data_IF_140064197169
#
_entry.id   IF_140064197169
#
_cell.length_a   1.000
_cell.length_b   1.000
_cell.length_c   1.000
_cell.angle_alpha   90.00
_cell.angle_beta   90.00
_cell.angle_gamma   90.00
#
_symmetry.space_group_name_H-M   'P 1'
#
loop_
_entity.id
_entity.type
_entity.pdbx_description
1 polymer ?
2 non-polymer ?
3 non-polymer ?
4 non-polymer ?
5 water ?
#
# COMPACT_ATOMS: atom_id res chain seq x y z
N UNK A 8 -20.95 4.19 -11.80
CA UNK A 8 -20.15 4.71 -10.70
C UNK A 8 -20.41 3.95 -9.42
N UNK A 9 -19.75 2.80 -9.27
CA UNK A 9 -19.95 1.91 -8.14
C UNK A 9 -18.61 1.70 -7.44
N UNK A 10 -18.66 1.52 -6.12
CA UNK A 10 -17.48 1.26 -5.31
C UNK A 10 -17.54 -0.13 -4.73
N UNK A 11 -16.53 -0.95 -5.00
CA UNK A 11 -16.44 -2.27 -4.39
C UNK A 11 -15.77 -2.23 -3.02
N UNK A 12 -16.15 -3.19 -2.17
CA UNK A 12 -15.51 -3.35 -0.87
C UNK A 12 -15.29 -4.85 -0.64
N UNK A 13 -14.08 -5.22 -0.25
CA UNK A 13 -13.79 -6.61 0.05
C UNK A 13 -13.25 -6.68 1.48
N UNK A 14 -13.80 -7.60 2.25
CA UNK A 14 -13.44 -7.83 3.63
C UNK A 14 -13.85 -9.25 3.98
N UNK A 15 -12.98 -10.00 4.65
CA UNK A 15 -13.33 -11.35 5.11
C UNK A 15 -12.73 -11.58 6.48
N UNK A 16 -13.60 -11.85 7.47
CA UNK A 16 -13.19 -12.04 8.85
C UNK A 16 -12.16 -13.16 9.01
N UNK A 17 -12.08 -14.08 8.05
CA UNK A 17 -11.10 -15.16 8.12
C UNK A 17 -9.68 -14.63 8.25
N UNK A 18 -9.40 -13.45 7.68
CA UNK A 18 -8.06 -12.87 7.69
C UNK A 18 -7.63 -12.44 9.08
N UNK A 19 -8.53 -12.46 10.06
CA UNK A 19 -8.17 -12.23 11.46
C UNK A 19 -7.44 -13.40 12.08
N UNK A 20 -7.41 -14.57 11.42
CA UNK A 20 -6.89 -15.76 12.08
C UNK A 20 -5.38 -15.72 12.22
N UNK A 21 -4.70 -14.97 11.34
CA UNK A 21 -3.28 -14.71 11.47
C UNK A 21 -3.02 -13.97 12.78
N UNK A 22 -2.16 -14.54 13.63
CA UNK A 22 -1.94 -13.97 14.95
C UNK A 22 -0.53 -14.30 15.44
N UNK A 23 -0.09 -13.51 16.40
CA UNK A 23 1.21 -13.66 17.04
C UNK A 23 0.99 -14.45 18.33
N UNK A 24 1.39 -15.70 18.33
CA UNK A 24 1.12 -16.53 19.51
C UNK A 24 2.16 -16.34 20.61
N UNK A 25 3.18 -15.51 20.38
CA UNK A 25 4.17 -15.23 21.39
C UNK A 25 4.02 -13.87 22.03
N UNK A 26 3.26 -12.97 21.41
CA UNK A 26 2.95 -11.64 21.95
C UNK A 26 1.58 -11.25 21.39
N UNK A 27 0.52 -11.54 22.15
CA UNK A 27 -0.82 -11.21 21.67
C UNK A 27 -1.06 -9.71 21.57
N UNK A 28 -0.15 -8.87 22.08
CA UNK A 28 -0.28 -7.42 22.00
C UNK A 28 0.53 -6.81 20.86
N UNK A 29 1.19 -7.62 20.04
CA UNK A 29 1.89 -7.12 18.88
C UNK A 29 0.96 -6.22 18.05
N UNK A 30 1.46 -5.10 17.51
CA UNK A 30 0.56 -4.10 16.90
C UNK A 30 -0.13 -4.53 15.61
N UNK A 31 0.36 -5.54 14.90
CA UNK A 31 -0.32 -6.02 13.69
C UNK A 31 -1.44 -6.97 14.11
N UNK A 32 -2.46 -6.38 14.74
CA UNK A 32 -3.52 -7.12 15.42
C UNK A 32 -4.58 -7.58 14.44
N UNK A 33 -5.23 -8.71 14.72
CA UNK A 33 -6.36 -9.13 13.88
C UNK A 33 -7.47 -8.10 13.83
N UNK A 34 -7.70 -7.35 14.93
CA UNK A 34 -8.78 -6.37 15.02
C UNK A 34 -8.58 -5.15 14.14
N UNK A 35 -7.39 -4.95 13.59
CA UNK A 35 -7.20 -3.87 12.61
C UNK A 35 -8.29 -3.92 11.54
N UNK A 36 -8.53 -5.10 10.96
CA UNK A 36 -9.47 -5.15 9.84
C UNK A 36 -10.91 -5.18 10.34
N UNK A 37 -11.17 -5.85 11.47
CA UNK A 37 -12.54 -5.85 11.97
C UNK A 37 -12.96 -4.46 12.44
N UNK A 38 -12.03 -3.68 12.98
CA UNK A 38 -12.38 -2.32 13.41
C UNK A 38 -12.63 -1.42 12.21
N UNK A 39 -11.85 -1.57 11.13
CA UNK A 39 -12.09 -0.76 9.94
C UNK A 39 -13.43 -1.13 9.33
N UNK A 40 -13.72 -2.42 9.26
CA UNK A 40 -15.00 -2.88 8.70
C UNK A 40 -16.16 -2.38 9.56
N UNK A 41 -16.02 -2.49 10.89
CA UNK A 41 -17.07 -2.01 11.78
C UNK A 41 -17.36 -0.53 11.55
N UNK A 42 -16.30 0.28 11.42
CA UNK A 42 -16.52 1.71 11.25
C UNK A 42 -17.22 2.03 9.94
N UNK A 43 -16.93 1.26 8.89
CA UNK A 43 -17.64 1.45 7.63
C UNK A 43 -19.14 1.24 7.77
N UNK A 44 -19.54 0.26 8.60
CA UNK A 44 -20.96 0.05 8.87
C UNK A 44 -21.55 1.20 9.66
N UNK A 45 -20.93 1.52 10.80
CA UNK A 45 -21.43 2.58 11.68
C UNK A 45 -21.67 3.88 10.92
N UNK A 46 -20.77 4.23 10.00
CA UNK A 46 -20.94 5.41 9.17
C UNK A 46 -21.85 5.17 7.98
N UNK A 47 -22.38 3.95 7.83
CA UNK A 47 -23.31 3.61 6.75
C UNK A 47 -22.66 3.77 5.38
N UNK A 48 -21.35 3.52 5.30
CA UNK A 48 -20.67 3.42 4.03
C UNK A 48 -20.76 2.02 3.43
N UNK A 49 -20.96 1.00 4.26
CA UNK A 49 -20.90 -0.38 3.76
C UNK A 49 -22.05 -0.66 2.81
N UNK A 50 -23.27 -0.23 3.17
CA UNK A 50 -24.45 -0.45 2.34
C UNK A 50 -24.39 0.29 1.01
N UNK A 51 -23.50 1.26 0.84
CA UNK A 51 -23.34 1.98 -0.43
C UNK A 51 -22.30 1.34 -1.33
N UNK A 52 -21.59 0.32 -0.88
CA UNK A 52 -20.60 -0.35 -1.70
C UNK A 52 -21.18 -1.65 -2.22
N UNK A 53 -20.67 -2.07 -3.38
CA UNK A 53 -20.92 -3.41 -3.88
C UNK A 53 -19.92 -4.35 -3.22
N UNK A 54 -20.41 -5.37 -2.55
CA UNK A 54 -19.52 -6.30 -1.87
C UNK A 54 -18.84 -7.24 -2.86
N UNK A 55 -17.54 -7.43 -2.71
CA UNK A 55 -16.74 -8.29 -3.56
C UNK A 55 -16.24 -9.46 -2.70
N UNK A 56 -16.41 -10.71 -3.14
CA UNK A 56 -15.96 -11.83 -2.32
C UNK A 56 -14.44 -11.92 -2.25
N UNK A 57 -13.96 -12.33 -1.08
CA UNK A 57 -12.58 -12.78 -0.98
C UNK A 57 -12.41 -14.12 -1.70
N UNK A 58 -11.16 -14.44 -2.02
CA UNK A 58 -10.83 -15.77 -2.50
C UNK A 58 -9.37 -16.01 -2.18
N UNK A 59 -9.00 -17.29 -2.17
CA UNK A 59 -7.60 -17.66 -2.02
C UNK A 59 -6.86 -17.34 -3.31
N UNK A 60 -5.76 -16.61 -3.19
CA UNK A 60 -4.81 -16.57 -4.29
C UNK A 60 -4.32 -17.99 -4.58
N UNK A 61 -4.02 -18.27 -5.84
CA UNK A 61 -3.44 -19.56 -6.16
C UNK A 61 -1.93 -19.50 -6.05
N UNK A 62 -1.32 -20.68 -5.94
CA UNK A 62 0.13 -20.76 -5.98
C UNK A 62 0.69 -20.23 -7.30
N UNK A 63 -0.02 -20.47 -8.41
CA UNK A 63 0.42 -19.93 -9.69
C UNK A 63 0.42 -18.41 -9.68
N UNK A 64 -0.60 -17.80 -9.08
CA UNK A 64 -0.67 -16.35 -9.01
C UNK A 64 0.45 -15.78 -8.14
N UNK A 65 0.75 -16.44 -7.01
CA UNK A 65 1.90 -16.04 -6.19
C UNK A 65 3.19 -16.04 -7.00
N UNK A 66 3.28 -16.90 -8.02
CA UNK A 66 4.49 -16.99 -8.83
C UNK A 66 4.67 -15.80 -9.77
N UNK A 67 3.67 -14.94 -9.90
CA UNK A 67 3.83 -13.74 -10.70
C UNK A 67 4.90 -12.81 -10.11
N UNK A 68 5.14 -12.89 -8.80
CA UNK A 68 6.16 -12.05 -8.18
C UNK A 68 7.15 -12.79 -7.31
N UNK A 69 6.86 -14.02 -6.91
CA UNK A 69 7.62 -14.68 -5.85
C UNK A 69 8.24 -15.98 -6.33
N UNK A 70 9.38 -16.30 -5.74
CA UNK A 70 10.11 -17.51 -6.07
C UNK A 70 9.38 -18.74 -5.54
N UNK A 71 9.55 -19.87 -6.23
CA UNK A 71 8.89 -21.09 -5.77
C UNK A 71 9.38 -21.48 -4.37
N UNK A 72 10.66 -21.27 -4.09
CA UNK A 72 11.20 -21.60 -2.78
C UNK A 72 10.55 -20.77 -1.68
N UNK A 73 10.37 -19.47 -1.90
CA UNK A 73 9.73 -18.64 -0.89
C UNK A 73 8.29 -19.10 -0.66
N UNK A 74 7.57 -19.34 -1.76
CA UNK A 74 6.18 -19.81 -1.66
C UNK A 74 6.11 -21.09 -0.82
N UNK A 75 6.91 -22.09 -1.16
CA UNK A 75 6.77 -23.37 -0.48
C UNK A 75 7.21 -23.32 0.98
N UNK A 76 8.17 -22.45 1.32
CA UNK A 76 8.53 -22.29 2.72
C UNK A 76 7.35 -21.75 3.52
N UNK A 77 6.75 -20.65 3.05
CA UNK A 77 5.59 -20.07 3.76
C UNK A 77 4.44 -21.06 3.75
N UNK A 78 4.23 -21.76 2.63
CA UNK A 78 3.17 -22.76 2.58
C UNK A 78 3.36 -23.80 3.67
N UNK A 79 4.62 -24.22 3.89
CA UNK A 79 4.91 -25.26 4.87
C UNK A 79 4.59 -24.84 6.31
N UNK A 80 4.54 -23.54 6.60
CA UNK A 80 4.25 -23.13 7.97
C UNK A 80 2.85 -23.51 8.41
N UNK A 81 2.00 -23.88 7.46
CA UNK A 81 0.60 -24.16 7.76
C UNK A 81 0.46 -25.37 8.69
N UNK A 82 1.40 -26.31 8.62
CA UNK A 82 1.35 -27.51 9.45
C UNK A 82 2.52 -27.59 10.44
N UNK A 83 3.14 -26.47 10.77
CA UNK A 83 4.29 -26.50 11.68
C UNK A 83 3.85 -26.54 13.13
N UNK A 84 4.66 -27.21 13.95
CA UNK A 84 4.50 -27.15 15.39
C UNK A 84 4.96 -25.77 15.89
N UNK A 85 4.51 -25.36 17.08
CA UNK A 85 4.85 -24.00 17.54
C UNK A 85 6.33 -23.70 17.58
N UNK A 86 7.17 -24.69 17.92
CA UNK A 86 8.60 -24.43 17.98
C UNK A 86 9.16 -24.17 16.58
N UNK A 87 8.62 -24.87 15.57
CA UNK A 87 9.08 -24.65 14.20
C UNK A 87 8.56 -23.32 13.65
N UNK A 88 7.34 -22.94 14.01
CA UNK A 88 6.83 -21.62 13.66
C UNK A 88 7.72 -20.54 14.25
N UNK A 89 8.21 -20.75 15.48
CA UNK A 89 9.00 -19.72 16.13
C UNK A 89 10.38 -19.65 15.52
N UNK A 90 10.98 -20.79 15.20
CA UNK A 90 12.27 -20.77 14.51
C UNK A 90 12.15 -20.12 13.14
N UNK A 91 11.13 -20.51 12.37
CA UNK A 91 10.97 -19.96 11.03
C UNK A 91 10.81 -18.44 11.06
N UNK A 92 10.00 -17.93 12.00
CA UNK A 92 9.82 -16.49 12.09
C UNK A 92 11.12 -15.74 12.26
N UNK A 93 12.02 -16.27 13.09
CA UNK A 93 13.28 -15.60 13.37
C UNK A 93 14.22 -15.60 12.18
N UNK A 94 13.88 -16.26 11.08
CA UNK A 94 14.68 -16.19 9.86
C UNK A 94 14.27 -15.03 8.96
N UNK A 95 13.34 -14.19 9.39
CA UNK A 95 12.92 -13.01 8.64
C UNK A 95 13.04 -11.75 9.51
N UNK A 96 13.19 -10.61 8.85
CA UNK A 96 13.05 -9.31 9.48
C UNK A 96 11.59 -9.09 9.87
N UNK A 97 11.31 -8.98 11.17
CA UNK A 97 9.99 -8.60 11.68
C UNK A 97 8.84 -9.45 11.11
N UNK A 98 8.85 -10.74 11.46
CA UNK A 98 7.79 -11.64 11.03
C UNK A 98 7.39 -12.55 12.19
N UNK A 99 6.08 -12.65 12.45
CA UNK A 99 5.54 -13.73 13.25
C UNK A 99 4.64 -14.60 12.37
N UNK A 100 4.60 -15.89 12.68
CA UNK A 100 3.90 -16.87 11.88
C UNK A 100 3.05 -17.74 12.80
N UNK A 101 1.80 -17.95 12.42
CA UNK A 101 0.91 -18.92 13.03
C UNK A 101 0.48 -19.89 11.94
N UNK A 102 -0.20 -20.97 12.33
CA UNK A 102 -0.61 -21.98 11.36
C UNK A 102 -1.57 -21.41 10.31
N UNK A 103 -2.20 -20.28 10.58
CA UNK A 103 -3.17 -19.69 9.68
C UNK A 103 -2.57 -18.60 8.80
N UNK A 104 -1.31 -18.23 9.03
CA UNK A 104 -0.72 -17.09 8.34
C UNK A 104 -0.75 -17.27 6.82
N UNK A 105 -0.38 -18.46 6.35
CA UNK A 105 -0.30 -18.68 4.91
C UNK A 105 -1.66 -18.44 4.25
N UNK A 106 -2.71 -19.02 4.83
CA UNK A 106 -4.05 -18.86 4.28
C UNK A 106 -4.50 -17.40 4.31
N UNK A 107 -4.14 -16.66 5.36
CA UNK A 107 -4.54 -15.25 5.43
C UNK A 107 -3.81 -14.44 4.36
N UNK A 108 -2.54 -14.74 4.11
CA UNK A 108 -1.81 -14.05 3.05
C UNK A 108 -2.41 -14.34 1.67
N UNK A 109 -2.89 -15.57 1.45
CA UNK A 109 -3.54 -15.89 0.18
C UNK A 109 -4.89 -15.18 0.06
N UNK A 110 -5.64 -15.12 1.17
CA UNK A 110 -6.92 -14.42 1.17
C UNK A 110 -6.76 -12.93 0.87
N UNK A 111 -5.71 -12.31 1.41
CA UNK A 111 -5.47 -10.90 1.12
C UNK A 111 -5.14 -10.69 -0.34
N UNK A 112 -4.29 -11.55 -0.89
CA UNK A 112 -3.91 -11.40 -2.29
C UNK A 112 -5.10 -11.63 -3.21
N UNK A 113 -5.79 -12.76 -3.05
CA UNK A 113 -6.93 -13.05 -3.90
C UNK A 113 -8.06 -12.03 -3.78
N UNK A 114 -8.27 -11.48 -2.58
CA UNK A 114 -9.28 -10.44 -2.42
C UNK A 114 -8.99 -9.27 -3.34
N UNK A 115 -7.71 -8.90 -3.45
CA UNK A 115 -7.34 -7.78 -4.32
C UNK A 115 -7.45 -8.16 -5.79
N UNK A 116 -7.15 -9.42 -6.12
CA UNK A 116 -7.35 -9.87 -7.50
C UNK A 116 -8.81 -9.71 -7.89
N UNK A 117 -9.74 -10.24 -7.09
CA UNK A 117 -11.16 -10.09 -7.41
C UNK A 117 -11.53 -8.62 -7.57
N UNK A 118 -10.94 -7.74 -6.74
CA UNK A 118 -11.25 -6.32 -6.82
C UNK A 118 -10.72 -5.71 -8.11
N UNK A 119 -9.48 -6.03 -8.48
CA UNK A 119 -8.93 -5.49 -9.73
C UNK A 119 -9.73 -5.98 -10.92
N UNK A 120 -10.15 -7.24 -10.90
CA UNK A 120 -10.95 -7.78 -11.99
C UNK A 120 -12.31 -7.09 -12.07
N UNK A 121 -12.96 -6.90 -10.90
CA UNK A 121 -14.21 -6.17 -10.85
C UNK A 121 -14.07 -4.78 -11.45
N UNK A 122 -12.98 -4.08 -11.11
CA UNK A 122 -12.71 -2.76 -11.68
C UNK A 122 -12.48 -2.87 -13.18
N UNK A 123 -11.59 -3.77 -13.60
CA UNK A 123 -11.17 -3.76 -14.99
C UNK A 123 -12.23 -4.33 -15.93
N UNK A 124 -13.19 -5.11 -15.42
CA UNK A 124 -14.32 -5.54 -16.23
C UNK A 124 -15.48 -4.55 -16.17
N UNK A 125 -15.41 -3.50 -15.37
CA UNK A 125 -16.49 -2.55 -15.31
C UNK A 125 -17.64 -2.92 -14.40
N UNK A 126 -17.52 -3.98 -13.59
CA UNK A 126 -18.54 -4.23 -12.57
C UNK A 126 -18.56 -3.10 -11.53
N UNK A 127 -17.38 -2.56 -11.18
CA UNK A 127 -17.28 -1.37 -10.33
C UNK A 127 -16.28 -0.40 -10.97
N UNK A 128 -16.30 0.84 -10.48
CA UNK A 128 -15.34 1.87 -10.89
C UNK A 128 -14.09 1.86 -10.03
N UNK A 129 -14.25 1.74 -8.72
CA UNK A 129 -13.13 1.78 -7.79
C UNK A 129 -13.45 0.83 -6.63
N UNK A 130 -12.50 0.66 -5.72
CA UNK A 130 -12.68 -0.38 -4.69
C UNK A 130 -11.72 -0.17 -3.52
N UNK A 131 -12.11 -0.71 -2.36
CA UNK A 131 -11.27 -0.73 -1.16
C UNK A 131 -11.11 -2.16 -0.68
N UNK A 132 -9.90 -2.50 -0.27
CA UNK A 132 -9.61 -3.85 0.20
C UNK A 132 -9.14 -3.73 1.63
N UNK A 133 -9.91 -4.31 2.55
CA UNK A 133 -9.62 -4.26 3.98
C UNK A 133 -9.00 -5.62 4.30
N UNK A 134 -7.67 -5.70 4.17
CA UNK A 134 -6.99 -6.99 4.16
C UNK A 134 -5.78 -6.97 5.09
N UNK A 135 -5.41 -8.16 5.57
CA UNK A 135 -4.19 -8.35 6.34
C UNK A 135 -3.82 -9.82 6.22
N UNK A 136 -2.53 -10.19 6.38
CA UNK A 136 -1.37 -9.34 6.69
C UNK A 136 -1.01 -8.42 5.51
N UNK A 137 -0.19 -7.38 5.76
CA UNK A 137 0.14 -6.43 4.69
C UNK A 137 1.11 -6.98 3.66
N UNK A 138 1.51 -6.19 2.66
CA UNK A 138 2.31 -6.74 1.58
C UNK A 138 3.61 -6.07 1.13
N UNK A 139 3.74 -4.74 1.29
CA UNK A 139 4.71 -4.04 0.45
C UNK A 139 6.17 -4.26 0.87
N UNK A 140 6.42 -4.77 2.07
CA UNK A 140 7.79 -5.13 2.44
C UNK A 140 8.24 -6.48 1.88
N UNK A 141 7.31 -7.33 1.42
CA UNK A 141 7.67 -8.68 0.97
C UNK A 141 8.42 -8.60 -0.35
N UNK A 142 9.52 -9.33 -0.44
CA UNK A 142 10.38 -9.37 -1.62
C UNK A 142 10.06 -10.58 -2.49
N UNK A 143 10.69 -10.63 -3.67
CA UNK A 143 10.55 -11.83 -4.50
C UNK A 143 10.90 -13.10 -3.72
N UNK A 144 12.00 -13.09 -2.97
CA UNK A 144 12.51 -14.31 -2.33
C UNK A 144 12.36 -14.33 -0.81
N UNK A 145 11.64 -13.37 -0.19
CA UNK A 145 11.61 -13.39 1.27
C UNK A 145 10.44 -12.58 1.82
N UNK A 146 10.02 -12.94 3.03
CA UNK A 146 9.04 -12.20 3.80
C UNK A 146 9.74 -11.16 4.65
N UNK A 147 8.98 -10.14 5.08
CA UNK A 147 9.63 -9.02 5.74
C UNK A 147 8.60 -8.07 6.32
N UNK A 148 8.90 -7.50 7.49
CA UNK A 148 8.09 -6.42 8.02
C UNK A 148 6.59 -6.67 8.03
N UNK A 149 6.17 -7.80 8.58
CA UNK A 149 4.78 -8.22 8.77
C UNK A 149 4.17 -8.77 7.48
N UNK A 150 4.90 -8.77 6.37
CA UNK A 150 4.38 -9.11 5.06
C UNK A 150 4.94 -10.45 4.57
N UNK A 151 4.08 -11.29 4.02
CA UNK A 151 4.44 -12.58 3.45
C UNK A 151 4.56 -12.55 1.93
N UNK A 152 3.52 -12.08 1.25
CA UNK A 152 3.56 -11.90 -0.20
C UNK A 152 3.20 -10.46 -0.50
N UNK A 153 3.70 -9.95 -1.62
CA UNK A 153 3.51 -8.53 -1.94
C UNK A 153 2.16 -8.38 -2.64
N UNK A 154 1.12 -8.12 -1.83
CA UNK A 154 -0.24 -8.09 -2.36
C UNK A 154 -0.40 -7.06 -3.49
N UNK A 155 0.17 -5.86 -3.33
CA UNK A 155 0.00 -4.84 -4.36
C UNK A 155 0.74 -5.21 -5.64
N UNK A 156 2.01 -5.62 -5.52
CA UNK A 156 2.76 -6.04 -6.70
C UNK A 156 2.08 -7.20 -7.43
N UNK A 157 1.53 -8.16 -6.68
CA UNK A 157 0.86 -9.30 -7.31
C UNK A 157 -0.40 -8.85 -8.03
N UNK A 158 -1.12 -7.89 -7.43
CA UNK A 158 -2.34 -7.39 -8.05
C UNK A 158 -2.03 -6.64 -9.34
N UNK A 159 -0.92 -5.90 -9.38
CA UNK A 159 -0.50 -5.26 -10.61
C UNK A 159 -0.21 -6.28 -11.70
N UNK A 160 0.53 -7.34 -11.37
CA UNK A 160 0.83 -8.38 -12.36
C UNK A 160 -0.43 -9.15 -12.74
N UNK A 161 -1.29 -9.43 -11.76
CA UNK A 161 -2.56 -10.09 -12.04
C UNK A 161 -3.38 -9.28 -13.03
N UNK A 162 -3.46 -7.96 -12.83
CA UNK A 162 -4.22 -7.11 -13.73
C UNK A 162 -3.66 -7.17 -15.14
N UNK A 163 -2.34 -7.11 -15.27
CA UNK A 163 -1.71 -7.29 -16.58
C UNK A 163 -2.01 -8.67 -17.15
N UNK A 164 -2.15 -9.68 -16.31
CA UNK A 164 -2.37 -11.03 -16.80
C UNK A 164 -3.76 -11.23 -17.38
N UNK A 165 -4.75 -10.43 -16.96
CA UNK A 165 -6.09 -10.53 -17.54
C UNK A 165 -6.40 -9.43 -18.54
N UNK A 166 -5.48 -8.50 -18.77
CA UNK A 166 -5.67 -7.50 -19.81
C UNK A 166 -4.56 -7.66 -20.84
N UNK A 167 -3.42 -7.01 -20.61
CA UNK A 167 -2.26 -7.20 -21.48
C UNK A 167 -1.01 -6.91 -20.68
N UNK A 168 0.12 -7.47 -21.13
CA UNK A 168 1.38 -7.35 -20.38
C UNK A 168 1.72 -5.89 -20.09
N UNK A 169 1.48 -4.99 -21.04
CA UNK A 169 1.94 -3.61 -20.91
C UNK A 169 0.91 -2.67 -20.24
N UNK A 170 -0.14 -3.20 -19.63
CA UNK A 170 -1.07 -2.38 -18.86
C UNK A 170 -0.31 -1.49 -17.89
N UNK A 171 -0.52 -0.18 -18.02
CA UNK A 171 0.20 0.80 -17.21
C UNK A 171 -0.44 0.87 -15.83
N UNK A 172 0.28 0.38 -14.82
CA UNK A 172 -0.21 0.38 -13.44
C UNK A 172 0.60 1.38 -12.63
N UNK A 173 -0.11 2.28 -11.92
CA UNK A 173 0.50 3.16 -10.93
C UNK A 173 0.26 2.58 -9.55
N UNK A 174 1.31 2.46 -8.76
CA UNK A 174 1.20 2.07 -7.36
C UNK A 174 1.65 3.26 -6.55
N UNK A 175 0.73 3.86 -5.80
CA UNK A 175 1.07 4.94 -4.88
C UNK A 175 1.15 4.32 -3.49
N UNK A 176 2.29 4.47 -2.83
CA UNK A 176 2.54 3.82 -1.54
C UNK A 176 2.64 4.92 -0.49
N UNK A 177 1.56 5.15 0.27
CA UNK A 177 1.56 6.22 1.25
C UNK A 177 1.61 5.71 2.69
N UNK A 178 1.81 4.40 2.88
CA UNK A 178 2.31 3.89 4.14
C UNK A 178 3.52 4.71 4.57
N UNK A 179 3.73 4.88 5.88
CA UNK A 179 4.87 5.70 6.31
C UNK A 179 6.21 5.02 6.03
N UNK A 180 6.24 3.72 5.78
CA UNK A 180 7.48 3.02 5.50
C UNK A 180 7.68 2.85 3.99
N UNK A 181 8.95 2.88 3.57
CA UNK A 181 9.26 2.56 2.19
C UNK A 181 8.85 1.12 1.86
N UNK A 182 8.20 0.94 0.72
CA UNK A 182 7.84 -0.42 0.32
C UNK A 182 8.93 -1.09 -0.49
N UNK A 183 9.99 -1.51 0.21
CA UNK A 183 11.19 -2.02 -0.45
C UNK A 183 10.87 -3.16 -1.40
N UNK A 184 9.93 -4.03 -1.02
CA UNK A 184 9.57 -5.15 -1.88
C UNK A 184 8.95 -4.71 -3.20
N UNK A 185 8.04 -3.74 -3.15
CA UNK A 185 7.43 -3.24 -4.38
C UNK A 185 8.47 -2.57 -5.27
N UNK A 186 9.31 -1.69 -4.69
CA UNK A 186 10.38 -1.09 -5.48
C UNK A 186 11.21 -2.16 -6.18
N UNK A 187 11.69 -3.15 -5.43
CA UNK A 187 12.60 -4.12 -6.03
C UNK A 187 11.91 -4.95 -7.12
N UNK A 188 10.66 -5.35 -6.89
CA UNK A 188 10.00 -6.20 -7.87
C UNK A 188 9.84 -5.49 -9.21
N UNK A 189 9.59 -4.18 -9.19
CA UNK A 189 9.37 -3.45 -10.44
C UNK A 189 10.54 -2.55 -10.83
N UNK A 190 11.73 -2.77 -10.28
CA UNK A 190 12.82 -1.80 -10.44
C UNK A 190 13.25 -1.62 -11.90
N UNK A 191 13.19 -2.66 -12.72
CA UNK A 191 13.55 -2.54 -14.13
C UNK A 191 12.33 -2.62 -15.04
N UNK A 192 11.14 -2.38 -14.50
CA UNK A 192 9.88 -2.48 -15.22
C UNK A 192 9.36 -1.07 -15.49
N UNK A 193 9.08 -0.77 -16.77
CA UNK A 193 8.53 0.53 -17.13
C UNK A 193 7.03 0.50 -17.37
N UNK A 194 6.38 -0.63 -17.09
CA UNK A 194 4.93 -0.73 -17.16
C UNK A 194 4.25 -0.56 -15.82
N UNK A 195 5.01 -0.55 -14.72
CA UNK A 195 4.47 -0.31 -13.39
C UNK A 195 5.26 0.86 -12.80
N UNK A 196 4.59 1.97 -12.58
CA UNK A 196 5.23 3.14 -11.98
C UNK A 196 5.00 3.07 -10.47
N UNK A 197 6.09 3.09 -9.71
CA UNK A 197 6.01 3.01 -8.25
C UNK A 197 6.38 4.37 -7.68
N UNK A 198 5.48 4.95 -6.89
CA UNK A 198 5.72 6.21 -6.18
C UNK A 198 5.47 5.96 -4.71
N UNK A 199 6.52 6.12 -3.89
CA UNK A 199 6.46 5.92 -2.44
C UNK A 199 6.76 7.23 -1.71
N UNK A 200 5.94 7.58 -0.74
CA UNK A 200 6.27 8.59 0.25
C UNK A 200 6.53 7.88 1.58
N UNK A 201 7.63 8.22 2.26
CA UNK A 201 7.97 7.47 3.45
C UNK A 201 8.87 8.29 4.36
N UNK A 202 8.75 8.04 5.67
CA UNK A 202 9.72 8.60 6.60
C UNK A 202 11.06 7.91 6.36
N UNK A 203 12.12 8.72 6.17
CA UNK A 203 13.44 8.23 5.81
C UNK A 203 14.49 8.49 6.88
N UNK A 204 14.59 9.73 7.35
CA UNK A 204 15.57 10.13 8.37
C UNK A 204 16.98 9.65 8.00
N UNK A 205 17.36 9.91 6.75
CA UNK A 205 18.67 9.55 6.22
C UNK A 205 19.01 8.09 6.51
N UNK A 206 18.02 7.22 6.30
CA UNK A 206 18.21 5.79 6.45
C UNK A 206 17.99 5.26 7.85
N UNK A 207 17.71 6.12 8.83
CA UNK A 207 17.57 5.65 10.20
C UNK A 207 16.18 5.09 10.50
N UNK A 208 15.21 5.29 9.62
CA UNK A 208 13.87 4.79 9.84
C UNK A 208 13.67 3.47 9.11
N UNK A 209 12.92 2.56 9.73
CA UNK A 209 12.65 1.27 9.11
C UNK A 209 12.12 1.45 7.69
N UNK A 210 12.58 0.64 6.71
CA UNK A 210 13.47 -0.51 6.87
C UNK A 210 14.97 -0.23 6.84
N UNK A 211 15.39 1.01 7.07
CA UNK A 211 16.79 1.32 7.38
C UNK A 211 17.76 1.04 6.22
N UNK A 212 17.31 1.24 4.99
CA UNK A 212 18.13 1.02 3.81
C UNK A 212 18.18 2.28 2.95
N UNK A 213 19.35 2.57 2.37
CA UNK A 213 19.46 3.69 1.46
C UNK A 213 18.73 3.45 0.14
N UNK A 214 18.20 2.25 -0.08
CA UNK A 214 17.35 2.02 -1.24
C UNK A 214 16.15 2.96 -1.25
N UNK A 215 15.77 3.50 -0.10
CA UNK A 215 14.61 4.36 0.04
C UNK A 215 14.87 5.80 -0.40
N UNK A 216 16.09 6.15 -0.79
CA UNK A 216 16.44 7.55 -1.01
C UNK A 216 16.03 8.01 -2.40
N UNK A 217 16.02 9.35 -2.57
CA UNK A 217 15.45 9.95 -3.78
C UNK A 217 16.24 9.61 -5.03
N UNK A 218 17.52 9.22 -4.92
CA UNK A 218 18.35 8.96 -6.07
C UNK A 218 18.20 7.54 -6.63
N UNK A 219 17.38 6.70 -6.01
CA UNK A 219 17.07 5.39 -6.59
C UNK A 219 15.89 5.58 -7.54
N UNK A 220 16.18 5.77 -8.83
CA UNK A 220 15.16 6.14 -9.81
C UNK A 220 14.71 4.96 -10.67
N UNK A 221 15.26 3.76 -10.45
CA UNK A 221 15.00 2.64 -11.32
C UNK A 221 16.22 2.23 -12.12
N UNK A 222 16.07 1.14 -12.86
CA UNK A 222 17.20 0.48 -13.50
C UNK A 222 16.85 0.14 -14.94
N UNK A 223 17.78 0.39 -15.84
CA UNK A 223 17.61 0.03 -17.23
C UNK A 223 16.37 0.66 -17.82
N UNK A 224 15.49 -0.20 -18.36
CA UNK A 224 14.21 0.25 -18.90
C UNK A 224 13.37 0.93 -17.83
N UNK A 225 13.54 0.56 -16.56
CA UNK A 225 12.76 1.11 -15.48
C UNK A 225 13.26 2.44 -14.93
N UNK A 226 14.19 3.10 -15.62
CA UNK A 226 14.71 4.34 -15.10
C UNK A 226 13.64 5.42 -15.21
N UNK A 227 13.38 6.08 -14.09
CA UNK A 227 12.35 7.08 -14.00
C UNK A 227 11.04 6.57 -13.50
N UNK A 228 10.86 5.25 -13.44
CA UNK A 228 9.62 4.63 -13.05
C UNK A 228 9.63 4.18 -11.59
N UNK A 229 10.59 4.64 -10.82
CA UNK A 229 10.64 4.43 -9.37
C UNK A 229 10.89 5.78 -8.73
N UNK A 230 9.92 6.26 -7.94
CA UNK A 230 9.95 7.61 -7.39
C UNK A 230 9.88 7.49 -5.87
N UNK A 231 10.99 7.76 -5.19
CA UNK A 231 11.07 7.74 -3.73
C UNK A 231 10.99 9.18 -3.20
N UNK A 232 9.99 9.46 -2.37
CA UNK A 232 9.86 10.77 -1.72
C UNK A 232 10.21 10.60 -0.24
N UNK A 233 11.49 10.79 0.15
CA UNK A 233 11.91 10.52 1.53
C UNK A 233 11.83 11.72 2.46
N UNK A 234 11.19 11.55 3.60
CA UNK A 234 11.06 12.63 4.58
C UNK A 234 12.17 12.55 5.61
N UNK A 235 12.81 13.68 5.88
CA UNK A 235 13.81 13.81 6.94
C UNK A 235 13.42 14.95 7.88
N UNK A 236 13.77 14.81 9.14
CA UNK A 236 13.61 15.89 10.07
C UNK A 236 12.36 15.85 10.88
N UNK A 237 11.87 14.67 11.23
CA UNK A 237 10.81 14.57 12.20
C UNK A 237 9.41 14.60 11.62
N UNK A 238 8.48 15.09 12.43
CA UNK A 238 7.06 14.92 12.15
C UNK A 238 6.66 15.58 10.85
N UNK A 239 5.92 14.84 10.03
CA UNK A 239 5.31 15.38 8.83
C UNK A 239 3.81 15.25 8.94
N UNK A 240 3.09 16.02 8.13
CA UNK A 240 1.63 16.00 8.14
C UNK A 240 0.97 16.40 6.83
N UNK A 241 -0.30 16.80 6.89
CA UNK A 241 -1.05 17.21 5.71
C UNK A 241 -0.32 18.21 4.81
N UNK A 242 0.31 19.29 5.32
CA UNK A 242 0.96 20.23 4.39
C UNK A 242 2.01 19.58 3.51
N UNK A 243 2.84 18.74 4.10
CA UNK A 243 3.90 18.10 3.34
C UNK A 243 3.34 17.08 2.34
N UNK A 244 2.39 16.25 2.76
CA UNK A 244 1.82 15.26 1.86
C UNK A 244 1.00 15.90 0.75
N UNK A 245 0.27 16.98 1.06
CA UNK A 245 -0.45 17.73 0.03
C UNK A 245 0.52 18.28 -1.02
N UNK A 246 1.67 18.81 -0.58
CA UNK A 246 2.62 19.41 -1.51
C UNK A 246 3.35 18.35 -2.32
N UNK A 247 3.73 17.24 -1.68
CA UNK A 247 4.29 16.13 -2.43
C UNK A 247 3.34 15.66 -3.53
N UNK A 248 2.03 15.61 -3.25
CA UNK A 248 1.09 15.20 -4.29
C UNK A 248 0.98 16.25 -5.38
N UNK A 249 0.86 17.53 -4.99
CA UNK A 249 0.68 18.60 -5.98
C UNK A 249 1.92 18.82 -6.83
N UNK A 250 3.11 18.65 -6.25
CA UNK A 250 4.34 18.98 -6.94
C UNK A 250 5.02 17.78 -7.59
N UNK A 251 4.66 16.55 -7.20
CA UNK A 251 5.39 15.38 -7.65
C UNK A 251 4.47 14.25 -8.08
N UNK A 252 3.64 13.75 -7.15
CA UNK A 252 2.84 12.55 -7.44
C UNK A 252 1.90 12.80 -8.61
N UNK A 253 1.13 13.91 -8.56
CA UNK A 253 0.13 14.09 -9.60
C UNK A 253 0.73 14.53 -10.93
N UNK A 254 1.72 15.45 -10.98
CA UNK A 254 2.36 15.73 -12.28
C UNK A 254 2.94 14.49 -12.95
N UNK A 255 3.64 13.65 -12.19
CA UNK A 255 4.23 12.45 -12.78
C UNK A 255 3.16 11.46 -13.19
N UNK A 256 2.16 11.23 -12.31
CA UNK A 256 1.12 10.26 -12.62
C UNK A 256 0.36 10.63 -13.89
N UNK A 257 0.08 11.92 -14.10
CA UNK A 257 -0.63 12.33 -15.31
C UNK A 257 0.21 12.10 -16.55
N UNK A 258 1.51 12.32 -16.47
CA UNK A 258 2.36 12.09 -17.62
C UNK A 258 2.44 10.59 -17.94
N UNK A 259 2.48 9.76 -16.89
CA UNK A 259 2.48 8.31 -17.06
C UNK A 259 1.17 7.83 -17.65
N UNK A 260 0.06 8.43 -17.23
CA UNK A 260 -1.29 8.09 -17.68
C UNK A 260 -1.60 6.64 -17.35
N UNK A 261 -1.67 6.31 -16.06
CA UNK A 261 -1.99 4.94 -15.69
C UNK A 261 -3.34 4.54 -16.24
N UNK A 262 -3.50 3.23 -16.46
CA UNK A 262 -4.79 2.61 -16.74
C UNK A 262 -5.40 1.94 -15.51
N UNK A 263 -4.65 1.87 -14.42
CA UNK A 263 -5.14 1.36 -13.14
C UNK A 263 -4.26 1.93 -12.04
N UNK A 264 -4.88 2.33 -10.93
CA UNK A 264 -4.15 2.90 -9.80
C UNK A 264 -4.37 2.00 -8.59
N UNK A 265 -3.29 1.43 -8.08
CA UNK A 265 -3.30 0.69 -6.82
C UNK A 265 -2.69 1.59 -5.75
N UNK A 266 -3.37 1.73 -4.62
CA UNK A 266 -2.81 2.47 -3.49
C UNK A 266 -2.38 1.45 -2.46
N UNK A 267 -1.08 1.46 -2.13
CA UNK A 267 -0.60 0.75 -0.96
C UNK A 267 -0.87 1.68 0.22
N UNK A 268 -2.07 1.53 0.77
CA UNK A 268 -2.62 2.49 1.73
C UNK A 268 -2.41 1.96 3.14
N UNK A 269 -1.19 2.10 3.63
CA UNK A 269 -0.97 2.00 5.04
C UNK A 269 -1.38 3.30 5.68
N UNK A 270 -1.89 3.21 6.90
CA UNK A 270 -2.32 4.41 7.61
C UNK A 270 -1.47 4.63 8.84
N UNK A 271 -0.19 4.25 8.77
CA UNK A 271 0.71 4.47 9.90
C UNK A 271 1.42 5.82 9.86
N UNK A 272 1.15 6.67 8.86
CA UNK A 272 1.51 8.08 8.94
C UNK A 272 0.40 8.92 9.59
N UNK A 273 -0.66 8.29 10.09
CA UNK A 273 -1.78 9.02 10.64
C UNK A 273 -1.48 9.58 12.02
N UNK A 274 -2.18 10.67 12.35
CA UNK A 274 -2.15 11.18 13.72
C UNK A 274 -2.57 10.08 14.67
N UNK A 275 -1.82 9.92 15.76
CA UNK A 275 -2.14 8.91 16.74
C UNK A 275 -1.49 7.56 16.50
N UNK A 276 -0.83 7.35 15.36
CA UNK A 276 -0.14 6.08 15.17
C UNK A 276 1.01 5.95 16.17
N UNK A 277 1.10 4.83 16.88
CA UNK A 277 2.16 4.68 17.90
C UNK A 277 3.57 4.45 17.32
N UNK A 278 3.70 4.26 16.01
CA UNK A 278 4.96 3.90 15.37
C UNK A 278 5.42 4.91 14.32
N UNK A 279 4.49 5.50 13.57
CA UNK A 279 4.87 6.32 12.44
C UNK A 279 5.45 7.67 12.83
N UNK A 280 4.88 8.29 13.85
CA UNK A 280 5.37 9.58 14.30
C UNK A 280 4.95 10.76 13.46
N UNK A 281 3.98 10.58 12.54
CA UNK A 281 3.48 11.61 11.65
C UNK A 281 2.07 12.06 12.07
N UNK A 282 1.54 13.03 11.33
CA UNK A 282 0.33 13.74 11.73
C UNK A 282 -0.72 13.84 10.63
N UNK A 283 -0.69 12.95 9.63
CA UNK A 283 -1.67 13.04 8.54
C UNK A 283 -3.05 12.76 9.11
N UNK A 284 -4.02 13.66 8.81
CA UNK A 284 -5.38 13.57 9.32
C UNK A 284 -6.26 12.75 8.38
N UNK A 285 -7.43 12.29 8.86
CA UNK A 285 -8.36 11.60 7.95
C UNK A 285 -8.78 12.46 6.77
N UNK A 286 -8.98 13.76 7.02
CA UNK A 286 -9.25 14.68 5.92
C UNK A 286 -8.06 14.78 4.97
N UNK A 287 -6.84 14.66 5.49
CA UNK A 287 -5.69 14.57 4.61
C UNK A 287 -5.76 13.37 3.67
N UNK A 288 -6.09 12.19 4.22
CA UNK A 288 -6.16 11.01 3.37
C UNK A 288 -7.31 11.12 2.38
N UNK A 289 -8.44 11.69 2.80
CA UNK A 289 -9.54 11.96 1.87
C UNK A 289 -9.04 12.74 0.67
N UNK A 290 -8.15 13.71 0.89
CA UNK A 290 -7.78 14.58 -0.21
C UNK A 290 -6.78 13.91 -1.14
N UNK A 291 -5.84 13.13 -0.59
CA UNK A 291 -5.00 12.28 -1.42
C UNK A 291 -5.84 11.30 -2.23
N UNK A 292 -6.85 10.69 -1.61
CA UNK A 292 -7.73 9.80 -2.35
C UNK A 292 -8.41 10.55 -3.49
N UNK A 293 -8.97 11.73 -3.19
CA UNK A 293 -9.72 12.47 -4.20
C UNK A 293 -8.84 12.79 -5.40
N UNK A 294 -7.59 13.19 -5.16
CA UNK A 294 -6.68 13.53 -6.26
C UNK A 294 -6.42 12.34 -7.16
N UNK A 295 -6.09 11.18 -6.57
CA UNK A 295 -5.85 9.99 -7.36
C UNK A 295 -7.09 9.58 -8.17
N UNK A 296 -8.28 9.96 -7.72
CA UNK A 296 -9.47 9.59 -8.47
C UNK A 296 -9.52 10.30 -9.81
N UNK A 297 -8.75 11.38 -9.99
CA UNK A 297 -8.67 12.01 -11.30
C UNK A 297 -7.81 11.21 -12.29
N UNK A 298 -7.15 10.13 -11.88
CA UNK A 298 -6.35 9.33 -12.79
C UNK A 298 -7.08 8.08 -13.27
N UNK A 299 -6.66 7.59 -14.44
CA UNK A 299 -7.04 6.27 -14.95
C UNK A 299 -8.55 6.12 -15.09
N UNK A 300 -9.25 7.20 -15.46
CA UNK A 300 -10.70 7.19 -15.56
C UNK A 300 -11.35 6.74 -14.26
N UNK A 301 -10.70 7.05 -13.14
CA UNK A 301 -11.24 6.74 -11.84
C UNK A 301 -10.99 5.34 -11.35
N UNK A 302 -10.22 4.54 -12.07
CA UNK A 302 -10.03 3.12 -11.72
C UNK A 302 -9.00 2.99 -10.61
N UNK A 303 -9.45 3.04 -9.36
CA UNK A 303 -8.58 3.11 -8.19
C UNK A 303 -8.93 2.00 -7.20
N UNK A 304 -7.92 1.24 -6.80
CA UNK A 304 -8.07 0.19 -5.79
C UNK A 304 -7.23 0.56 -4.57
N UNK A 305 -7.87 0.69 -3.42
CA UNK A 305 -7.19 1.07 -2.19
C UNK A 305 -6.96 -0.19 -1.35
N UNK A 306 -5.70 -0.49 -1.06
CA UNK A 306 -5.29 -1.74 -0.43
C UNK A 306 -4.66 -1.44 0.93
N UNK A 307 -5.28 -1.93 2.00
CA UNK A 307 -4.74 -1.66 3.33
C UNK A 307 -3.38 -2.30 3.49
N UNK A 308 -2.39 -1.52 3.95
CA UNK A 308 -1.07 -2.03 4.33
C UNK A 308 -0.92 -1.96 5.84
N UNK A 309 -0.01 -1.10 6.34
CA UNK A 309 0.22 -0.92 7.76
C UNK A 309 -0.77 0.09 8.36
N UNK A 310 -0.53 0.43 9.62
CA UNK A 310 -1.44 1.33 10.35
C UNK A 310 -1.90 0.70 11.65
N UNK A 311 -1.58 1.32 12.78
CA UNK A 311 -1.60 0.59 14.04
C UNK A 311 -2.38 1.25 15.17
N UNK A 312 -2.98 2.42 14.94
CA UNK A 312 -3.95 2.98 15.87
C UNK A 312 -5.34 2.62 15.36
N UNK A 313 -6.05 1.81 16.13
CA UNK A 313 -7.29 1.21 15.64
C UNK A 313 -8.31 2.27 15.26
N UNK A 314 -8.40 3.35 16.06
CA UNK A 314 -9.30 4.46 15.72
C UNK A 314 -8.78 5.24 14.53
N UNK A 315 -7.49 5.57 14.52
CA UNK A 315 -6.93 6.35 13.43
C UNK A 315 -7.11 5.64 12.09
N UNK A 316 -6.79 4.34 12.04
CA UNK A 316 -6.90 3.64 10.76
C UNK A 316 -8.37 3.46 10.38
N UNK A 317 -9.27 3.32 11.36
CA UNK A 317 -10.69 3.15 11.04
C UNK A 317 -11.29 4.44 10.49
N UNK A 318 -10.93 5.58 11.07
CA UNK A 318 -11.41 6.86 10.57
C UNK A 318 -10.74 7.20 9.23
N UNK A 319 -9.46 6.88 9.07
CA UNK A 319 -8.77 7.32 7.86
C UNK A 319 -9.23 6.53 6.64
N UNK A 320 -9.34 5.20 6.75
CA UNK A 320 -9.74 4.42 5.59
C UNK A 320 -11.20 4.65 5.25
N UNK A 321 -12.04 4.86 6.27
CA UNK A 321 -13.44 5.20 6.04
C UNK A 321 -13.55 6.45 5.18
N UNK A 322 -12.78 7.48 5.52
CA UNK A 322 -12.76 8.71 4.73
C UNK A 322 -12.36 8.46 3.28
N UNK A 323 -11.37 7.58 3.07
CA UNK A 323 -10.99 7.23 1.71
C UNK A 323 -12.16 6.60 0.97
N UNK A 324 -12.83 5.63 1.59
CA UNK A 324 -13.98 5.02 0.93
C UNK A 324 -15.07 6.05 0.66
N UNK A 325 -15.32 6.94 1.63
CA UNK A 325 -16.26 8.04 1.41
C UNK A 325 -15.91 8.80 0.14
N UNK A 326 -14.61 9.07 -0.08
CA UNK A 326 -14.24 9.77 -1.30
C UNK A 326 -14.54 8.92 -2.54
N UNK A 327 -14.22 7.62 -2.48
CA UNK A 327 -14.46 6.75 -3.63
C UNK A 327 -15.94 6.72 -4.00
N UNK A 328 -16.82 6.88 -3.01
CA UNK A 328 -18.27 6.87 -3.24
C UNK A 328 -18.80 8.15 -3.85
N UNK A 329 -17.95 9.15 -4.06
CA UNK A 329 -18.37 10.41 -4.64
C UNK A 329 -18.63 11.53 -3.65
N UNK A 330 -18.48 11.30 -2.35
CA UNK A 330 -18.77 12.36 -1.37
C UNK A 330 -17.78 13.52 -1.52
N UNK A 331 -18.22 14.68 -1.10
CA UNK A 331 -17.36 15.83 -1.35
C UNK A 331 -16.25 15.91 -0.30
N UNK A 332 -15.05 16.31 -0.69
CA UNK A 332 -13.91 16.26 0.24
C UNK A 332 -14.11 17.21 1.40
N UNK A 333 -13.70 16.80 2.60
CA UNK A 333 -13.82 17.70 3.75
C UNK A 333 -12.79 18.81 3.67
N UNK A 334 -13.06 19.91 4.37
CA UNK A 334 -12.17 21.06 4.33
C UNK A 334 -10.86 20.78 5.05
N UNK A 335 -9.78 21.39 4.56
CA UNK A 335 -8.45 21.27 5.14
C UNK A 335 -8.02 22.59 5.79
N UNK A 336 -7.14 22.47 6.78
CA UNK A 336 -6.86 23.58 7.69
C UNK A 336 -5.89 24.62 7.16
N UNK A 337 -4.58 24.34 7.24
CA UNK A 337 -3.56 25.38 7.08
C UNK A 337 -2.34 24.75 6.38
N UNK A 338 -2.47 24.55 5.08
CA UNK A 338 -1.49 23.83 4.29
C UNK A 338 -0.25 24.65 3.93
N UNK A 339 -0.08 25.89 4.43
CA UNK A 339 0.87 26.76 3.73
C UNK A 339 2.31 26.41 4.10
N UNK A 340 2.84 26.79 5.27
CA UNK A 340 4.29 26.65 5.46
C UNK A 340 4.67 25.19 5.68
N UNK A 341 5.50 24.65 4.78
CA UNK A 341 6.08 23.32 4.95
C UNK A 341 7.31 23.40 5.85
N UNK A 342 7.63 22.29 6.49
CA UNK A 342 8.94 22.18 7.13
C UNK A 342 10.02 22.31 6.08
N UNK A 343 11.13 22.97 6.47
CA UNK A 343 12.21 23.24 5.53
C UNK A 343 12.73 21.96 4.91
N UNK A 344 12.93 20.92 5.72
CA UNK A 344 13.48 19.67 5.20
C UNK A 344 12.54 19.01 4.19
N UNK A 345 11.24 19.26 4.30
CA UNK A 345 10.30 18.71 3.32
C UNK A 345 10.43 19.42 1.97
N UNK A 346 10.59 20.74 2.00
CA UNK A 346 10.87 21.49 0.77
C UNK A 346 12.14 20.95 0.13
N UNK A 347 13.18 20.74 0.93
CA UNK A 347 14.43 20.18 0.42
C UNK A 347 14.20 18.78 -0.17
N UNK A 348 13.44 17.94 0.54
CA UNK A 348 13.14 16.61 0.00
C UNK A 348 12.47 16.70 -1.36
N UNK A 349 11.43 17.53 -1.47
CA UNK A 349 10.70 17.66 -2.73
C UNK A 349 11.63 18.16 -3.83
N UNK A 350 12.51 19.11 -3.51
CA UNK A 350 13.43 19.62 -4.52
C UNK A 350 14.44 18.55 -4.95
N UNK A 351 14.87 17.68 -4.03
CA UNK A 351 15.75 16.58 -4.41
C UNK A 351 15.04 15.60 -5.34
N UNK A 352 13.77 15.31 -5.06
CA UNK A 352 13.04 14.41 -5.95
C UNK A 352 12.87 15.05 -7.32
N UNK A 353 12.56 16.35 -7.35
CA UNK A 353 12.39 17.04 -8.63
C UNK A 353 13.69 17.00 -9.44
N UNK A 354 14.82 17.21 -8.79
CA UNK A 354 16.11 17.14 -9.48
C UNK A 354 16.40 15.71 -9.97
N UNK A 355 16.04 14.70 -9.19
CA UNK A 355 16.29 13.31 -9.60
C UNK A 355 15.48 12.92 -10.83
N UNK A 356 14.23 13.38 -10.93
CA UNK A 356 13.33 12.84 -11.93
C UNK A 356 13.01 13.79 -13.09
N UNK A 357 13.40 15.05 -13.00
CA UNK A 357 13.25 15.96 -14.14
C UNK A 357 13.87 15.39 -15.42
N UNK A 358 14.98 14.64 -15.37
CA UNK A 358 15.48 14.03 -16.61
C UNK A 358 14.50 13.09 -17.29
N UNK A 359 13.54 12.51 -16.56
CA UNK A 359 12.64 11.51 -17.12
C UNK A 359 11.22 12.00 -17.35
N UNK A 360 10.81 13.09 -16.72
CA UNK A 360 9.43 13.55 -16.74
C UNK A 360 9.42 15.01 -17.15
N UNK A 361 8.89 15.29 -18.33
CA UNK A 361 8.84 16.67 -18.80
C UNK A 361 7.98 17.53 -17.90
N UNK A 362 6.94 16.95 -17.28
CA UNK A 362 6.08 17.72 -16.39
C UNK A 362 6.83 18.27 -15.18
N UNK A 363 8.03 17.78 -14.91
CA UNK A 363 8.78 18.26 -13.77
C UNK A 363 9.75 19.36 -14.14
N UNK A 364 9.79 19.75 -15.41
CA UNK A 364 10.74 20.74 -15.87
C UNK A 364 10.18 22.14 -15.82
X LIG B 1 4.20 0.81 7.54
X LIG C 1 5.41 4.35 1.49
X LIG D 1 8.99 0.64 -11.81
X LIG E 1 11.57 -3.04 15.39
X LIG E 1 14.81 -2.59 13.67
X LIG E 1 15.61 -4.52 12.24
X LIG E 1 13.51 -3.17 13.63
X LIG E 1 11.70 -1.47 13.38
X LIG E 1 10.48 -2.14 12.77
X LIG E 1 6.99 -3.12 9.58
X LIG E 1 5.09 -1.44 8.91
X LIG E 1 6.10 -2.11 9.97
X LIG E 1 6.19 -1.69 11.35
X LIG E 1 7.10 -2.27 12.27
X LIG E 1 7.97 -3.29 11.82
X LIG E 1 8.88 -3.88 12.84
X LIG E 1 10.30 -3.66 14.76
X LIG E 1 12.54 -2.26 14.43
X LIG E 1 13.51 -1.42 15.34
X LIG E 1 15.96 -0.57 14.99
X LIG E 1 15.84 -3.32 12.95
X LIG E 1 14.31 -5.06 12.21
X LIG E 1 13.28 -4.37 12.91
X LIG E 1 7.91 -3.72 10.49
X LIG E 1 9.58 -2.84 13.72
X LIG E 1 14.77 -1.38 14.47
X LIG E 1 5.39 -1.44 7.44
X LIG E 1 4.09 -0.90 9.34
X LIG E 1 4.58 -0.86 6.44
#
# INVERSE_FOLDING_TARGET
>A
SNAGGSSPITGLVYDQRMMLHHNMWDSHHPELPQRISRIFSRHEELRLLSRCHRIPARLATEEELALCHSSKHISIIKSSEHMKPRDLNRLGDEYNSIFISNESYTCALLAAGSCFNSAQAILTGQVRNAVAIVRPPGHHAEKDTACGFCFFNTAALTARYAQSITRESLRVLIVDWDVHHGNGTQHIFEEDDSVLYISLHRYEDGAFFPNSEDANYDKVGLGKGRGYNVNIPWNGGKMGDPEYMAAFHHLVMPIAREFAPELVLVSAGFDAARGDPLGGFQVTPEGYAHLTHQLMSLAAGRVLIILEGGYNLTSISESMSMCTSMLLGDSPPSLDHLTPLKTSATVSINNVLRAHAPFWSSLR
>B hetero
1 ZN ZN
>C hetero
1 K K
>D hetero
1 K K
>E hetero
1 QQG C10 C15 C17 C20 C21 C22 C24 C02 C03 C04 C05 C06 C07 C09 C11 C12 C14 C16 C18 C19 C23 N08 N13 N25 O01 O26
#
